data_IF_341342222403
#
_entry.id   IF_341342222403
#
_cell.length_a   1.000
_cell.length_b   1.000
_cell.length_c   1.000
_cell.angle_alpha   90.00
_cell.angle_beta   90.00
_cell.angle_gamma   90.00
#
_symmetry.space_group_name_H-M   'P 1'
#
loop_
_entity.id
_entity.type
_entity.pdbx_description
1 polymer ?
#
# COMPACT_ATOMS: atom_id res chain seq x y z
N UNK A 1 -3.16 12.49 -19.91
CA UNK A 1 -2.91 13.54 -21.44
C UNK A 1 -4.52 14.03 -22.30
N UNK A 2 -5.25 12.47 -22.52
CA UNK A 2 -6.50 13.01 -23.25
C UNK A 2 -7.82 13.84 -22.17
N UNK A 3 -7.14 13.76 -20.71
CA UNK A 3 -8.40 14.10 -19.59
C UNK A 3 -8.85 15.52 -19.77
N UNK A 4 -8.00 16.32 -20.20
CA UNK A 4 -7.43 17.60 -19.71
C UNK A 4 -6.90 18.05 -18.30
N UNK A 5 -5.63 16.94 -17.69
CA UNK A 5 -4.94 17.23 -16.28
C UNK A 5 -3.74 17.17 -16.62
N UNK A 6 -2.79 17.95 -16.20
CA UNK A 6 -1.40 17.56 -16.16
C UNK A 6 -1.52 16.71 -14.71
N UNK A 7 -0.74 15.87 -15.01
CA UNK A 7 -0.62 14.97 -13.83
C UNK A 7 1.14 14.71 -13.78
N UNK A 8 1.42 14.79 -12.61
CA UNK A 8 2.63 14.02 -11.97
C UNK A 8 2.63 13.05 -11.11
N UNK A 9 3.56 12.72 -10.72
CA UNK A 9 3.25 11.24 -9.93
C UNK A 9 4.70 10.55 -9.40
N UNK A 10 4.82 10.48 -8.58
CA UNK A 10 6.11 9.58 -8.18
C UNK A 10 6.04 8.19 -7.30
N UNK A 11 7.27 7.83 -6.46
CA UNK A 11 7.09 6.79 -5.32
C UNK A 11 7.25 7.37 -4.35
N UNK A 12 6.51 7.57 -3.50
CA UNK A 12 6.92 7.99 -1.85
C UNK A 12 7.33 6.78 -1.09
N UNK A 13 8.09 6.88 0.17
CA UNK A 13 7.85 5.94 1.03
C UNK A 13 7.43 6.78 2.25
N UNK A 14 6.50 6.20 3.23
CA UNK A 14 6.29 6.90 4.24
C UNK A 14 6.92 6.91 5.90
N UNK A 15 8.08 5.99 5.47
CA UNK A 15 8.83 6.88 6.50
C UNK A 15 9.56 8.14 5.99
N UNK A 16 9.31 8.54 5.58
CA UNK A 16 10.08 9.94 5.04
C UNK A 16 8.98 11.10 4.78
N UNK A 17 7.68 10.97 5.61
CA UNK A 17 6.75 11.89 6.21
C UNK A 17 6.07 11.10 7.31
N UNK A 18 7.08 11.48 8.60
CA UNK A 18 7.00 11.15 10.01
C UNK A 18 6.07 10.31 10.31
N UNK A 19 5.98 8.63 9.42
CA UNK A 19 5.39 7.32 9.65
C UNK A 19 6.59 6.55 9.90
N UNK A 20 6.47 5.64 11.13
CA UNK A 20 6.66 4.83 11.58
C UNK A 20 7.03 3.21 10.77
N UNK A 21 6.90 3.54 9.79
CA UNK A 21 6.35 2.52 8.62
C UNK A 21 7.59 2.72 6.77
N UNK A 22 7.89 1.50 6.70
CA UNK A 22 9.05 0.98 5.65
C UNK A 22 7.67 1.27 4.43
N UNK A 23 6.82 1.73 3.79
CA UNK A 23 5.93 2.13 3.29
C UNK A 23 5.98 2.26 1.40
N UNK A 24 6.02 1.95 0.90
CA UNK A 24 6.54 2.67 -0.55
C UNK A 24 5.24 2.33 -1.68
N UNK A 25 4.70 3.64 -2.05
CA UNK A 25 3.20 3.78 -2.52
C UNK A 25 3.91 5.11 -4.01
N UNK A 26 3.25 4.53 -5.05
CA UNK A 26 3.05 5.24 -6.43
C UNK A 26 1.80 6.54 -6.40
N UNK A 27 1.86 7.76 -5.88
CA UNK A 27 1.27 8.84 -6.15
C UNK A 27 1.13 9.31 -7.33
N UNK A 28 0.07 9.48 -8.00
CA UNK A 28 -0.67 9.91 -8.56
C UNK A 28 -1.45 11.45 -8.71
N UNK A 29 -1.26 12.55 -8.45
CA UNK A 29 -1.42 13.60 -8.34
C UNK A 29 -1.92 14.79 -9.88
N UNK A 30 -3.15 14.96 -10.06
CA UNK A 30 -3.54 15.73 -11.62
C UNK A 30 -4.61 17.02 -11.00
N UNK A 31 -4.12 18.55 -11.60
CA UNK A 31 -4.47 19.48 -12.26
C UNK A 31 -5.34 19.65 -13.17
N UNK A 32 -6.27 20.27 -13.05
CA UNK A 32 -7.02 20.70 -14.41
C UNK A 32 -6.05 21.56 -15.43
N UNK A 33 -5.67 21.39 -16.10
CA UNK A 33 -5.17 22.10 -17.39
C UNK A 33 -5.39 23.52 -17.30
N UNK A 34 -6.93 24.34 -17.13
CA UNK A 34 -7.13 25.02 -17.17
C UNK A 34 -6.44 26.54 -15.91
N UNK A 35 -6.27 25.53 -14.50
CA UNK A 35 -4.86 25.85 -13.44
C UNK A 35 -3.54 26.54 -13.79
N UNK A 36 -3.03 25.48 -14.76
CA UNK A 36 -1.79 25.74 -15.03
C UNK A 36 -1.10 25.63 -14.06
N UNK A 37 -1.17 24.67 -13.29
CA UNK A 37 -0.31 24.07 -11.90
C UNK A 37 0.36 23.02 -12.33
N UNK A 38 2.05 23.51 -12.41
CA UNK A 38 3.03 22.13 -12.37
C UNK A 38 3.66 21.58 -10.68
N UNK A 39 3.05 20.87 -10.76
CA UNK A 39 2.96 20.00 -8.90
C UNK A 39 4.42 19.73 -8.50
N UNK A 40 5.13 19.98 -7.79
CA UNK A 40 6.25 19.18 -7.47
C UNK A 40 6.07 18.34 -5.99
N UNK A 41 5.97 17.28 -5.99
CA UNK A 41 5.83 16.32 -4.32
C UNK A 41 6.82 16.99 -3.66
N UNK A 42 6.05 17.15 -2.21
CA UNK A 42 6.89 18.16 -0.73
C UNK A 42 8.06 17.05 -0.68
N UNK A 43 8.92 17.61 -0.23
CA UNK A 43 10.47 16.60 0.65
C UNK A 43 9.32 16.06 1.52
N UNK A 44 9.56 15.17 2.00
CA UNK A 44 8.82 14.27 3.28
C UNK A 44 9.43 14.95 4.98
N UNK A 45 9.30 15.86 5.81
CA UNK A 45 9.23 15.94 6.88
C UNK A 45 10.28 15.14 7.86
N UNK A 46 10.53 14.12 7.71
CA UNK A 46 11.51 13.03 8.18
C UNK A 46 12.18 12.24 7.49
N UNK A 47 12.51 13.06 5.71
CA UNK A 47 13.47 12.47 4.99
C UNK A 47 15.46 12.07 5.30
N UNK A 48 15.28 12.78 6.61
CA UNK A 48 16.77 12.43 6.79
C UNK A 48 16.19 11.57 7.77
N UNK A 49 17.69 10.83 7.99
CA UNK A 49 17.79 9.54 8.72
C UNK A 49 17.70 9.76 10.20
N UNK A 50 18.43 10.73 10.63
CA UNK A 50 18.15 11.18 12.04
C UNK A 50 16.56 11.46 12.35
N UNK A 51 15.81 12.08 11.41
CA UNK A 51 14.59 12.09 12.01
C UNK A 51 13.70 11.52 12.02
N UNK A 52 14.12 9.97 11.73
CA UNK A 52 13.12 8.82 11.45
C UNK A 52 11.86 8.43 12.48
N UNK A 53 11.00 8.35 12.92
CA UNK A 53 9.95 7.87 13.73
C UNK A 53 10.50 6.66 13.89
N UNK A 54 10.99 5.86 15.04
CA UNK A 54 10.88 4.32 15.57
C UNK A 54 9.32 3.87 15.68
N UNK A 55 9.15 2.29 15.86
CA UNK A 55 8.90 2.01 16.80
C UNK A 55 8.84 1.88 18.24
N UNK A 56 9.59 2.07 18.26
CA UNK A 56 9.83 2.71 20.24
C UNK A 56 9.47 3.58 20.46
N UNK A 57 9.69 4.71 19.82
CA UNK A 57 8.67 6.49 19.81
C UNK A 57 7.40 6.42 20.15
N UNK A 58 6.67 5.05 19.29
CA UNK A 58 5.53 5.31 19.04
C UNK A 58 4.17 3.92 19.97
N UNK A 59 4.74 2.98 20.17
CA UNK A 59 4.67 1.76 20.62
C UNK A 59 5.31 1.18 21.93
N UNK A 60 5.85 1.91 22.64
CA UNK A 60 6.27 1.32 23.90
C UNK A 60 5.52 1.34 25.02
N UNK A 61 4.68 2.27 25.24
CA UNK A 61 3.89 2.19 25.94
C UNK A 61 2.49 1.28 26.22
N UNK A 62 2.55 0.52 24.47
CA UNK A 62 1.68 -0.61 24.77
C UNK A 62 1.68 -1.78 24.96
N UNK A 63 2.98 -1.73 25.19
CA UNK A 63 3.28 -3.52 25.32
C UNK A 63 2.86 -4.42 26.43
N UNK A 64 2.56 -3.62 27.63
CA UNK A 64 1.87 -4.16 28.85
C UNK A 64 0.75 -4.33 29.18
N UNK A 65 -0.47 -3.77 28.34
CA UNK A 65 -1.67 -3.62 27.84
C UNK A 65 -2.30 -4.26 26.84
N UNK A 66 -1.35 -4.96 26.21
CA UNK A 66 -1.74 -5.79 24.94
C UNK A 66 -2.59 -7.20 25.31
N UNK A 67 -3.53 -7.54 24.74
CA UNK A 67 -4.44 -8.82 24.99
C UNK A 67 -4.57 -9.47 23.75
N UNK A 68 -4.55 -10.78 23.64
CA UNK A 68 -5.28 -11.60 22.62
C UNK A 68 -6.41 -11.26 22.15
N UNK A 69 -6.71 -11.35 21.28
CA UNK A 69 -8.07 -11.25 20.38
C UNK A 69 -9.17 -12.69 21.49
N UNK A 70 -10.43 -12.49 20.87
CA UNK A 70 -11.24 -13.94 21.41
C UNK A 70 -11.49 -14.39 20.98
N UNK A 71 -12.46 -15.60 21.01
CA UNK A 71 -12.08 -16.95 20.32
C UNK A 71 -12.60 -16.65 18.82
N UNK A 72 -11.71 -17.49 18.20
CA UNK A 72 -11.78 -17.48 16.43
C UNK A 72 -11.47 -15.84 16.32
N UNK A 73 -10.53 -15.40 16.54
CA UNK A 73 -10.10 -14.02 16.77
C UNK A 73 -11.46 -12.62 16.65
N UNK A 74 -12.44 -13.39 17.34
CA UNK A 74 -13.18 -12.46 17.48
C UNK A 74 -12.89 -10.77 18.28
N UNK A 75 -13.44 -10.02 18.77
CA UNK A 75 -13.19 -8.59 18.99
C UNK A 75 -12.73 -9.44 21.29
N UNK A 76 -11.94 -8.98 21.66
CA UNK A 76 -11.96 -9.21 22.87
C UNK A 76 -12.40 -7.95 24.16
N UNK A 77 -13.46 -8.21 24.60
CA UNK A 77 -14.15 -6.74 25.60
C UNK A 77 -13.43 -6.17 26.62
N UNK A 78 -12.19 -7.16 26.80
CA UNK A 78 -11.31 -6.37 27.83
C UNK A 78 -9.77 -5.98 27.12
N UNK A 79 -10.29 -5.66 25.91
CA UNK A 79 -9.22 -4.42 24.96
C UNK A 79 -9.31 -3.48 25.11
N UNK A 80 -8.41 -2.84 26.03
CA UNK A 80 -8.49 -0.87 25.46
C UNK A 80 -7.89 -0.67 24.79
N UNK A 81 -8.98 0.07 24.35
CA UNK A 81 -8.36 0.75 22.93
C UNK A 81 -7.77 0.25 21.62
N UNK A 82 -8.73 -0.68 21.73
CA UNK A 82 -8.51 -1.78 20.69
C UNK A 82 -6.83 -2.64 20.76
N UNK A 83 -6.56 -2.43 21.84
CA UNK A 83 -4.79 -2.98 22.36
C UNK A 83 -5.24 -4.18 22.13
N UNK A 84 -5.88 -4.78 21.06
CA UNK A 84 -5.76 -6.94 20.75
C UNK A 84 -4.86 -6.96 19.88
N UNK A 85 -4.25 -8.75 19.77
CA UNK A 85 -3.70 -8.96 18.76
C UNK A 85 -4.22 -10.40 18.47
N UNK A 86 -4.24 -10.20 16.61
CA UNK A 86 -4.49 -11.42 16.06
C UNK A 86 -3.72 -12.70 16.77
N UNK A 87 -4.40 -14.00 17.28
CA UNK A 87 -3.96 -15.45 17.71
C UNK A 87 -3.78 -16.70 17.05
N UNK A 88 -4.42 -16.68 15.63
CA UNK A 88 -4.03 -17.14 14.73
C UNK A 88 -2.75 -17.97 14.39
N UNK A 89 -2.88 -19.32 14.38
CA UNK A 89 -1.30 -20.15 14.05
C UNK A 89 -0.67 -19.16 12.87
N UNK A 90 0.75 -19.46 12.93
CA UNK A 90 1.97 -19.08 11.68
C UNK A 90 2.10 -19.94 10.44
N UNK A 91 1.43 -19.63 9.39
CA UNK A 91 1.68 -20.09 8.47
C UNK A 91 2.88 -20.06 7.59
N UNK A 92 3.16 -21.32 6.89
CA UNK A 92 4.36 -21.65 6.29
C UNK A 92 5.21 -20.35 5.46
N UNK A 93 4.29 -20.01 4.66
CA UNK A 93 4.46 -18.23 4.49
C UNK A 93 4.93 -17.00 4.86
N UNK A 94 4.45 -17.00 5.91
CA UNK A 94 4.93 -16.67 7.39
C UNK A 94 5.97 -16.30 7.82
N UNK A 95 6.55 -17.62 8.01
CA UNK A 95 7.79 -18.10 8.53
C UNK A 95 9.00 -18.10 7.77
N UNK A 96 8.45 -17.84 6.59
CA UNK A 96 9.51 -17.98 5.72
C UNK A 96 10.53 -16.95 5.48
N UNK A 97 10.59 -15.77 6.37
CA UNK A 97 11.67 -14.58 6.03
C UNK A 97 11.10 -14.19 7.83
N UNK A 98 12.09 -13.20 8.29
CA UNK A 98 12.01 -12.66 9.73
C UNK A 98 10.91 -11.68 9.44
N UNK A 99 9.98 -11.70 10.85
CA UNK A 99 9.51 -11.05 11.17
C UNK A 99 9.07 -9.84 12.09
N UNK A 100 9.94 -9.59 12.49
CA UNK A 100 10.52 -8.95 13.83
C UNK A 100 11.27 -7.41 13.69
N UNK A 101 10.53 -6.83 13.55
CA UNK A 101 11.65 -5.18 13.26
C UNK A 101 12.06 -4.96 15.30
N UNK A 102 13.39 -4.46 15.09
CA UNK A 102 13.97 -4.04 15.95
C UNK A 102 12.93 -3.12 17.03
N UNK A 103 13.39 -2.52 18.40
CA UNK A 103 12.51 -0.78 18.58
C UNK A 103 13.14 0.16 18.10
N UNK A 104 14.35 0.40 17.58
CA UNK A 104 14.92 1.09 17.00
C UNK A 104 14.84 1.10 15.33
N UNK A 105 13.84 0.47 14.78
CA UNK A 105 13.83 0.37 13.14
C UNK A 105 12.16 0.85 12.77
N UNK A 106 12.15 0.96 11.60
CA UNK A 106 10.49 1.69 11.20
C UNK A 106 9.65 -0.13 10.97
N UNK A 107 8.79 0.00 11.27
CA UNK A 107 7.46 -1.10 11.22
C UNK A 107 8.22 -1.86 9.00
N UNK A 108 7.92 -2.87 9.25
CA UNK A 108 7.33 -3.56 7.96
C UNK A 108 6.04 -2.83 7.06
N UNK A 109 5.65 -2.83 6.00
CA UNK A 109 4.37 -2.38 5.62
C UNK A 109 3.48 -2.93 6.14
N UNK A 110 2.68 -2.81 6.85
CA UNK A 110 1.04 -3.01 7.50
C UNK A 110 0.38 -3.59 6.41
N UNK A 111 -0.38 -4.95 6.86
CA UNK A 111 -0.30 -5.98 5.86
C UNK A 111 -2.41 -5.69 6.26
N UNK A 112 -2.91 -6.08 5.14
CA UNK A 112 -4.08 -5.54 5.35
C UNK A 112 -4.98 -7.50 6.06
N UNK A 113 -4.04 -7.80 6.80
CA UNK A 113 -4.49 -9.16 7.51
C UNK A 113 -3.90 -9.32 8.79
N UNK A 114 -4.76 -9.75 9.96
CA UNK A 114 -3.98 -9.81 11.34
C UNK A 114 -3.22 -11.38 11.05
N UNK A 115 -3.30 -12.08 10.18
CA UNK A 115 -2.92 -13.19 9.70
C UNK A 115 -1.04 -13.00 9.58
N UNK A 116 -1.14 -11.98 8.80
CA UNK A 116 0.00 -11.91 7.77
C UNK A 116 0.85 -10.53 8.93
N UNK A 117 0.24 -9.65 9.79
CA UNK A 117 0.77 -8.99 10.67
C UNK A 117 2.47 -9.23 11.08
N UNK A 118 3.30 -8.38 11.10
CA UNK A 118 4.48 -8.45 12.11
C UNK A 118 4.02 -9.24 13.37
N UNK A 119 5.47 -9.13 14.10
CA UNK A 119 5.78 -9.65 15.43
C UNK A 119 5.70 -8.28 15.86
N UNK A 120 5.83 -8.07 17.26
CA UNK A 120 6.09 -7.38 18.50
C UNK A 120 7.69 -7.28 18.11
N UNK A 121 7.98 -5.66 18.51
CA UNK A 121 9.68 -5.76 18.63
C UNK A 121 10.29 -6.49 20.05
N UNK A 122 9.25 -7.36 21.31
CA UNK A 122 9.98 -7.36 21.92
C UNK A 122 10.21 -8.70 22.12
N UNK A 123 10.23 -9.33 20.72
CA UNK A 123 10.85 -10.63 20.55
C UNK A 123 12.20 -10.37 19.77
N UNK A 124 12.93 -11.64 19.68
CA UNK A 124 14.05 -11.13 19.22
C UNK A 124 13.98 -11.61 17.75
N UNK A 125 15.20 -11.18 16.75
CA UNK A 125 14.86 -11.69 15.38
C UNK A 125 14.77 -12.89 15.33
N UNK A 126 13.91 -13.06 14.40
CA UNK A 126 13.74 -15.08 14.18
C UNK A 126 14.97 -15.68 13.51
N UNK A 127 15.71 -16.62 13.66
CA UNK A 127 16.23 -17.29 12.98
C UNK A 127 16.38 -18.23 11.88
N UNK A 128 16.81 -17.72 10.71
CA UNK A 128 16.89 -18.32 9.60
C UNK A 128 17.52 -19.61 9.67
N UNK A 129 16.88 -20.84 9.04
CA UNK A 129 17.17 -22.31 9.46
C UNK A 129 17.16 -22.87 7.92
N UNK A 130 16.80 -21.86 6.96
CA UNK A 130 16.69 -22.60 5.68
C UNK A 130 16.56 -21.46 4.43
N UNK A 131 16.35 -22.04 2.84
CA UNK A 131 16.32 -20.62 2.23
C UNK A 131 15.02 -19.87 2.62
N UNK A 132 13.99 -20.63 3.10
CA UNK A 132 12.35 -19.95 3.42
C UNK A 132 11.77 -20.84 4.19
N UNK A 133 12.95 -20.88 5.39
CA UNK A 133 12.79 -21.31 6.73
C UNK A 133 13.39 -20.42 7.68
N UNK A 134 12.39 -19.53 9.04
CA UNK A 134 13.05 -18.90 10.08
C UNK A 134 12.07 -19.52 10.80
N UNK A 135 12.62 -19.51 12.34
CA UNK A 135 12.07 -20.21 13.39
C UNK A 135 11.94 -19.41 14.65
N UNK A 136 11.55 -19.37 15.81
CA UNK A 136 11.41 -18.42 16.75
C UNK A 136 12.90 -19.10 17.57
N UNK A 137 13.31 -18.45 18.69
CA UNK A 137 14.51 -18.10 19.25
C UNK A 137 13.99 -19.06 20.14
N UNK A 138 14.65 -20.18 20.41
CA UNK A 138 14.81 -21.51 21.48
C UNK A 138 14.58 -20.77 22.85
N UNK A 139 13.55 -21.21 23.58
CA UNK A 139 12.98 -20.62 24.87
C UNK A 139 12.35 -19.26 24.91
N UNK A 140 12.30 -18.32 24.09
CA UNK A 140 12.13 -16.94 23.76
C UNK A 140 10.42 -17.08 23.08
N UNK A 141 10.02 -18.24 22.75
CA UNK A 141 8.42 -18.23 22.25
C UNK A 141 7.37 -17.87 22.23
N UNK A 142 7.14 -17.31 23.73
CA UNK A 142 6.56 -16.31 24.54
C UNK A 142 6.25 -15.25 24.33
N UNK A 143 7.40 -14.44 23.65
CA UNK A 143 7.88 -13.35 23.17
C UNK A 143 7.55 -12.88 21.89
N UNK A 144 6.71 -13.98 20.88
CA UNK A 144 6.48 -13.86 19.79
C UNK A 144 5.05 -13.54 19.60
N UNK A 145 4.22 -12.71 20.22
CA UNK A 145 3.00 -11.70 19.51
C UNK A 145 2.69 -11.10 18.50
N UNK A 146 1.73 -10.94 17.36
CA UNK A 146 1.71 -10.17 16.26
C UNK A 146 1.75 -8.71 17.30
N UNK A 147 1.94 -7.78 16.58
CA UNK A 147 1.34 -6.37 16.69
C UNK A 147 0.31 -6.27 16.67
N UNK A 148 -0.54 -5.29 17.96
CA UNK A 148 -2.02 -5.09 18.11
C UNK A 148 -2.59 -4.68 17.01
N UNK A 149 -4.17 -4.08 17.19
CA UNK A 149 -4.80 -3.05 16.12
C UNK A 149 -3.96 -1.55 16.73
N UNK A 150 -4.09 -1.81 17.70
CA UNK A 150 -4.01 -0.17 18.06
C UNK A 150 -2.26 0.25 17.48
N UNK A 151 -1.63 -0.48 18.03
CA UNK A 151 0.14 -0.48 17.85
C UNK A 151 0.29 -0.44 16.11
N UNK A 152 -0.30 -1.09 15.02
CA UNK A 152 -0.32 -0.92 13.78
C UNK A 152 -1.54 0.27 13.51
N UNK A 153 -1.88 0.62 14.22
CA UNK A 153 -2.82 2.11 14.02
C UNK A 153 -2.09 3.14 13.90
N UNK A 154 -1.00 3.15 15.33
CA UNK A 154 0.11 4.71 15.57
C UNK A 154 0.62 4.36 14.64
N UNK A 155 1.18 2.81 13.76
CA UNK A 155 2.42 2.61 12.89
C UNK A 155 1.70 3.45 12.04
N UNK A 156 0.60 3.50 11.21
CA UNK A 156 0.04 3.88 9.99
C UNK A 156 -0.34 5.54 10.72
N UNK A 157 -0.28 6.28 11.95
CA UNK A 157 -0.36 7.56 12.30
C UNK A 157 -1.62 7.91 12.88
N UNK A 158 -2.80 6.69 12.92
CA UNK A 158 -3.67 7.25 13.39
C UNK A 158 -3.82 7.40 14.94
N UNK A 159 -4.45 8.52 15.18
CA UNK A 159 -4.49 8.89 16.80
C UNK A 159 -5.31 7.87 17.60
N UNK A 160 -4.74 8.21 18.98
CA UNK A 160 -5.41 7.02 19.60
C UNK A 160 -7.00 7.45 19.92
N UNK A 161 -7.56 8.40 20.10
CA UNK A 161 -9.09 8.81 19.93
C UNK A 161 -9.63 8.39 18.92
N UNK A 162 -8.97 7.88 17.66
CA UNK A 162 -9.35 7.16 16.49
C UNK A 162 -9.64 5.78 16.78
N UNK A 163 -11.17 5.55 17.07
CA UNK A 163 -11.83 4.19 17.53
C UNK A 163 -12.36 3.59 15.99
N UNK A 164 -11.47 1.96 16.26
CA UNK A 164 -11.86 0.55 15.13
C UNK A 164 -13.07 0.43 15.79
N UNK A 165 -14.14 0.08 15.11
CA UNK A 165 -15.20 -0.47 15.41
C UNK A 165 -15.05 -1.83 14.83
N UNK A 166 -15.76 -3.09 14.64
CA UNK A 166 -15.41 -4.10 14.42
C UNK A 166 -15.68 -5.50 15.25
N UNK A 167 -16.37 -6.30 14.57
CA UNK A 167 -16.54 -8.00 15.16
C UNK A 167 -15.14 -8.69 15.07
N UNK A 168 -14.23 -8.91 14.10
CA UNK A 168 -13.15 -9.86 14.10
C UNK A 168 -11.91 -8.85 13.91
N UNK A 169 -11.00 -9.34 14.39
CA UNK A 169 -9.81 -8.37 14.66
C UNK A 169 -8.95 -8.42 13.10
N UNK A 170 -9.35 -9.48 11.66
CA UNK A 170 -8.99 -9.19 10.74
C UNK A 170 -9.39 -8.06 9.82
N UNK A 171 -10.95 -7.69 10.10
CA UNK A 171 -11.47 -6.73 9.70
C UNK A 171 -10.89 -5.18 10.60
N UNK A 172 -10.04 -5.09 11.41
CA UNK A 172 -9.35 -4.22 11.81
C UNK A 172 -8.31 -4.14 10.99
N UNK A 173 -7.63 -4.80 10.68
CA UNK A 173 -6.41 -4.99 10.32
C UNK A 173 -6.24 -4.53 8.73
N UNK A 174 -7.47 -4.83 8.15
CA UNK A 174 -7.94 -4.60 6.97
C UNK A 174 -8.33 -3.32 6.78
N UNK A 175 -9.03 -2.42 7.69
CA UNK A 175 -8.81 -0.84 7.83
C UNK A 175 -7.64 -0.59 7.75
N UNK A 176 -7.17 -0.61 8.60
CA UNK A 176 -5.74 0.02 8.43
C UNK A 176 -4.80 -0.27 7.93
N UNK A 177 -4.63 -1.47 7.23
CA UNK A 177 -3.67 -2.04 5.93
C UNK A 177 -3.92 -1.80 4.72
N UNK A 178 -5.39 -0.69 4.18
CA UNK A 178 -5.83 -0.48 3.19
C UNK A 178 -5.72 1.04 2.92
N UNK A 179 -5.39 1.75 4.25
CA UNK A 179 -5.42 3.14 4.59
C UNK A 179 -3.78 3.67 3.99
N UNK A 180 -3.97 4.90 3.46
CA UNK A 180 -3.04 5.64 3.67
C UNK A 180 -2.48 6.40 4.54
N UNK A 181 -1.43 6.43 4.89
CA UNK A 181 -1.23 6.52 6.55
C UNK A 181 -0.93 8.17 6.85
N UNK A 182 -1.24 8.79 7.36
CA UNK A 182 -2.45 9.60 8.04
C UNK A 182 -1.07 10.74 8.06
N UNK A 183 0.14 10.70 8.48
CA UNK A 183 1.00 11.79 8.15
C UNK A 183 1.51 11.99 6.62
N UNK A 184 1.42 10.97 6.18
CA UNK A 184 1.65 10.98 4.48
C UNK A 184 0.65 12.26 3.92
N UNK A 185 -0.26 11.76 4.02
CA UNK A 185 -1.88 11.91 3.46
C UNK A 185 -1.78 13.93 4.13
N UNK A 186 -1.34 13.78 4.68
CA UNK A 186 -1.56 15.49 5.32
C UNK A 186 -0.89 16.22 5.04
N UNK A 187 0.67 15.63 4.68
CA UNK A 187 1.98 16.44 4.09
C UNK A 187 1.18 16.74 2.35
N UNK A 188 1.33 15.94 1.83
CA UNK A 188 0.72 15.61 0.50
C UNK A 188 -0.62 16.79 0.13
N UNK A 189 -1.50 16.63 1.06
CA UNK A 189 -2.66 17.72 1.43
C UNK A 189 -2.49 19.38 1.36
N UNK A 190 -1.41 19.14 2.33
CA UNK A 190 -0.33 20.61 2.78
C UNK A 190 -0.41 20.95 1.53
N UNK A 191 0.59 20.48 0.43
CA UNK A 191 1.22 21.00 -0.42
C UNK A 191 0.46 21.06 -1.57
N UNK A 192 -0.83 20.19 -1.38
CA UNK A 192 -2.18 20.52 -2.56
C UNK A 192 -2.40 21.98 -2.56
N UNK A 193 -2.59 22.10 -1.16
CA UNK A 193 -3.37 23.24 -1.09
C UNK A 193 -2.66 24.68 -1.03
N UNK A 194 -0.85 24.78 -0.62
CA UNK A 194 -0.42 25.61 -1.05
C UNK A 194 -0.62 25.93 -2.50
N UNK A 195 -0.43 25.09 -3.43
CA UNK A 195 -0.24 25.42 -4.94
C UNK A 195 -1.38 26.08 -5.55
N UNK A 196 -3.25 25.62 -5.16
CA UNK A 196 -4.12 25.67 -5.30
C UNK A 196 -4.45 27.53 -4.82
N UNK A 197 -3.85 27.81 -3.63
CA UNK A 197 -3.50 28.80 -3.37
C UNK A 197 -2.74 29.80 -3.47
N UNK A 198 -1.81 29.65 -4.70
CA UNK A 198 -0.60 30.06 -5.28
C UNK A 198 0.71 30.60 -4.44
N UNK A 199 0.77 29.73 -3.34
CA UNK A 199 1.79 29.74 -2.55
C UNK A 199 2.70 28.79 -3.00
N UNK A 200 2.99 27.99 -4.13
CA UNK A 200 3.76 26.73 -4.57
C UNK A 200 5.43 27.20 -4.04
N UNK A 201 5.87 28.55 -3.78
CA UNK A 201 7.28 28.36 -3.35
C UNK A 201 7.40 28.34 -2.07
N UNK A 202 6.59 28.47 -1.40
CA UNK A 202 6.51 27.77 0.08
C UNK A 202 6.10 26.23 0.58
N UNK A 203 6.57 25.45 -0.94
CA UNK A 203 7.00 23.87 -0.69
C UNK A 203 8.15 23.48 -1.03
N UNK A 204 8.72 23.20 -0.45
CA UNK A 204 9.81 22.22 -0.34
C UNK A 204 10.12 21.08 -1.10
N UNK A 205 10.46 21.20 -2.54
CA UNK A 205 10.26 19.68 -3.17
C UNK A 205 11.30 18.65 -3.07
N UNK A 206 10.97 17.56 -3.33
CA UNK A 206 11.88 16.28 -3.15
C UNK A 206 12.57 16.32 -4.28
N UNK A 207 13.76 17.19 -4.43
CA UNK A 207 14.31 16.74 -6.25
C UNK A 207 15.07 15.64 -6.51
N UNK A 208 14.63 14.50 -5.72
CA UNK A 208 15.02 12.87 -5.90
C UNK A 208 13.82 12.73 -6.55
N UNK A 209 12.80 13.21 -6.60
CA UNK A 209 11.51 12.65 -7.52
C UNK A 209 11.94 12.52 -8.95
N UNK A 210 11.76 11.12 -9.81
CA UNK A 210 11.86 10.79 -10.50
C UNK A 210 10.79 11.43 -11.41
N UNK A 211 10.56 12.83 -12.70
CA UNK A 211 10.07 13.22 -13.54
C UNK A 211 9.86 12.37 -14.17
N UNK A 212 8.58 12.50 -14.85
CA UNK A 212 7.77 11.39 -15.85
C UNK A 212 8.35 11.69 -16.93
N UNK A 213 9.11 12.92 -17.43
CA UNK A 213 9.60 13.36 -19.07
C UNK A 213 11.26 12.81 -18.85
N UNK A 214 12.59 12.06 -17.70
CA UNK A 214 13.45 11.77 -17.83
C UNK A 214 13.30 10.03 -17.24
N UNK A 215 11.87 9.37 -17.43
CA UNK A 215 12.05 8.01 -17.81
C UNK A 215 11.44 7.41 -19.16
N UNK A 216 11.32 8.35 -19.70
CA UNK A 216 11.47 7.99 -21.47
C UNK A 216 12.97 8.24 -22.08
N UNK A 217 13.92 9.01 -21.52
CA UNK A 217 15.10 8.28 -21.65
C UNK A 217 16.23 7.84 -21.16
N UNK A 218 16.11 7.47 -19.83
CA UNK A 218 17.00 6.38 -19.30
C UNK A 218 16.74 4.79 -19.79
N UNK A 219 17.46 4.47 -20.74
CA UNK A 219 17.10 2.57 -20.89
C UNK A 219 17.58 2.71 -19.64
N UNK A 220 16.37 1.54 -18.89
CA UNK A 220 16.81 0.96 -17.89
C UNK A 220 17.44 -0.30 -17.69
N UNK A 221 18.80 -0.10 -17.66
CA UNK A 221 19.82 -1.62 -17.22
C UNK A 221 18.99 -2.42 -16.37
N UNK A 222 18.01 -3.81 -16.92
CA UNK A 222 17.36 -4.46 -16.15
C UNK A 222 18.15 -5.22 -15.65
N UNK A 223 18.83 -5.84 -14.79
CA UNK A 223 19.10 -7.19 -14.11
C UNK A 223 18.40 -6.97 -12.81
N UNK A 224 16.96 -7.34 -12.55
CA UNK A 224 16.22 -8.46 -11.46
C UNK A 224 15.01 -8.42 -11.65
N UNK A 225 14.29 -9.55 -11.19
CA UNK A 225 12.55 -9.80 -10.93
C UNK A 225 11.48 -9.52 -12.14
N UNK A 226 11.94 -10.09 -13.09
CA UNK A 226 10.88 -9.74 -13.78
C UNK A 226 9.41 -10.40 -13.69
N UNK A 227 9.36 -11.03 -13.04
CA UNK A 227 7.63 -11.65 -12.52
C UNK A 227 7.10 -10.66 -11.55
N UNK A 228 7.85 -9.89 -10.83
CA UNK A 228 7.14 -8.96 -10.25
C UNK A 228 6.57 -7.75 -10.79
N UNK A 229 7.42 -7.17 -12.11
CA UNK A 229 7.04 -6.27 -12.85
C UNK A 229 5.71 -6.30 -14.03
N UNK A 230 5.70 -7.76 -14.41
CA UNK A 230 4.74 -8.64 -15.23
C UNK A 230 3.56 -8.66 -14.63
N UNK A 231 2.97 -8.73 -12.67
CA UNK A 231 2.44 -8.58 -12.21
C UNK A 231 1.40 -6.80 -12.37
N UNK A 232 2.43 -6.31 -12.13
CA UNK A 232 2.45 -4.82 -11.99
C UNK A 232 1.91 -4.33 -13.20
N UNK A 233 2.18 -4.48 -14.20
CA UNK A 233 1.95 -4.44 -15.70
C UNK A 233 0.80 -4.66 -16.01
N UNK A 234 0.37 -6.23 -15.53
CA UNK A 234 -1.14 -6.88 -15.60
C UNK A 234 -2.02 -6.39 -15.18
N UNK A 235 -1.74 -5.66 -14.13
CA UNK A 235 -2.74 -5.06 -13.12
C UNK A 235 -3.38 -3.96 -13.89
N UNK A 236 -2.38 -3.13 -14.16
CA UNK A 236 -2.38 -1.74 -14.87
C UNK A 236 -3.25 -1.95 -15.76
N UNK A 237 -3.06 -2.74 -16.78
CA UNK A 237 -3.55 -3.12 -18.09
C UNK A 237 -5.05 -3.79 -18.08
N UNK A 238 -5.42 -4.69 -17.15
CA UNK A 238 -6.79 -4.86 -16.61
C UNK A 238 -7.41 -3.81 -15.81
N UNK A 239 -6.88 -3.19 -15.35
CA UNK A 239 -7.91 -1.78 -14.47
C UNK A 239 -7.95 -0.85 -15.76
N UNK A 240 -7.26 -0.33 -16.68
CA UNK A 240 -7.56 0.36 -18.08
C UNK A 240 -8.63 0.02 -18.64
N UNK A 241 -8.58 -1.29 -19.06
CA UNK A 241 -9.71 -2.97 -19.63
C UNK A 241 -11.15 -2.28 -19.31
N UNK A 242 -11.05 -2.55 -17.60
CA UNK A 242 -12.11 -2.33 -16.61
C UNK A 242 -12.47 -0.76 -16.83
N UNK A 243 -11.62 0.30 -16.92
CA UNK A 243 -11.87 1.55 -17.17
C UNK A 243 -12.77 1.77 -18.76
N UNK A 244 -12.14 1.32 -19.74
CA UNK A 244 -12.66 1.18 -21.22
C UNK A 244 -13.76 0.81 -21.36
N UNK A 245 -14.16 -0.21 -20.54
CA UNK A 245 -15.27 -0.72 -20.90
C UNK A 245 -16.49 -0.53 -19.89
N UNK A 246 -16.31 0.34 -18.84
CA UNK A 246 -17.28 1.21 -18.33
C UNK A 246 -17.81 2.58 -18.90
N UNK A 247 -16.72 3.04 -19.84
CA UNK A 247 -16.71 3.92 -20.76
C UNK A 247 -17.83 4.31 -21.83
N UNK A 248 -18.01 2.64 -22.42
CA UNK A 248 -18.44 2.00 -23.55
C UNK A 248 -19.78 2.03 -22.89
N UNK A 249 -20.35 1.72 -21.81
CA UNK A 249 -21.68 1.13 -21.21
C UNK A 249 -22.77 2.86 -21.08
N UNK A 250 -21.73 3.91 -21.22
CA UNK A 250 -22.25 5.20 -21.02
C UNK A 250 -22.62 5.58 -19.92
N UNK A 251 -21.73 4.74 -18.54
CA UNK A 251 -21.84 4.79 -17.06
C UNK A 251 -21.45 6.16 -16.81
N UNK A 252 -20.11 6.15 -16.84
CA UNK A 252 -19.25 7.39 -17.28
C UNK A 252 -19.13 8.83 -18.21
N UNK A 253 -20.17 9.62 -17.90
CA UNK A 253 -20.06 11.45 -18.68
C UNK A 253 -18.74 12.09 -17.60
N UNK A 254 -18.23 12.39 -18.80
CA UNK A 254 -17.05 12.79 -18.32
C UNK A 254 -16.38 14.13 -17.52
N UNK A 255 -17.30 14.76 -16.49
CA UNK A 255 -17.11 16.10 -15.78
C UNK A 255 -16.55 15.99 -14.70
N UNK A 256 -16.05 14.85 -14.07
CA UNK A 256 -15.20 14.86 -12.89
C UNK A 256 -14.95 13.26 -12.16
N UNK A 257 -14.14 13.39 -11.46
CA UNK A 257 -13.86 12.11 -10.10
C UNK A 257 -15.18 12.00 -9.71
N UNK A 258 -15.77 12.95 -8.72
CA UNK A 258 -16.92 13.19 -7.62
C UNK A 258 -18.01 12.00 -8.92
N UNK A 259 -17.78 12.49 -10.23
CA UNK A 259 -18.94 11.51 -11.05
C UNK A 259 -18.67 10.42 -11.24
N UNK A 260 -17.41 9.46 -11.11
CA UNK A 260 -17.26 7.98 -10.81
C UNK A 260 -17.52 7.75 -9.27
N UNK A 261 -17.13 8.50 -7.96
CA UNK A 261 -17.69 8.10 -6.67
C UNK A 261 -19.32 7.97 -6.94
N UNK A 262 -20.06 8.98 -7.37
CA UNK A 262 -21.27 9.24 -7.74
C UNK A 262 -21.88 7.80 -8.60
N UNK A 263 -21.49 7.58 -9.49
CA UNK A 263 -21.48 6.64 -10.46
C UNK A 263 -21.77 5.15 -9.80
N UNK A 264 -20.53 4.86 -9.20
CA UNK A 264 -20.34 3.89 -8.01
C UNK A 264 -21.77 3.64 -7.01
N UNK A 265 -21.84 5.00 -6.25
CA UNK A 265 -23.32 5.11 -5.07
C UNK A 265 -24.43 4.45 -5.87
N UNK A 266 -24.29 4.78 -7.45
CA UNK A 266 -25.96 4.88 -7.79
C UNK A 266 -26.22 3.49 -8.73
N UNK A 267 -24.99 2.73 -8.97
CA UNK A 267 -25.17 1.38 -8.79
C UNK A 267 -25.92 0.82 -8.16
N UNK A 268 -26.71 -0.09 -8.11
CA UNK A 268 -27.40 -1.24 -7.37
C UNK A 268 -26.41 -2.25 -7.18
N UNK A 269 -26.60 -3.12 -6.29
CA UNK A 269 -25.62 -4.14 -5.52
C UNK A 269 -25.21 -5.00 -6.76
N UNK A 270 -26.66 -5.78 -7.46
CA UNK A 270 -26.25 -6.20 -8.37
C UNK A 270 -25.31 -5.95 -9.59
N UNK A 271 -25.48 -4.74 -10.36
CA UNK A 271 -24.55 -3.80 -10.52
C UNK A 271 -23.64 -3.80 -10.16
N UNK A 272 -22.87 -3.60 -9.03
CA UNK A 272 -21.64 -3.59 -8.26
C UNK A 272 -20.93 -5.21 -8.12
N UNK A 273 -21.73 -6.44 -8.16
CA UNK A 273 -21.48 -7.49 -7.78
C UNK A 273 -21.28 -7.78 -8.99
N UNK A 274 -21.70 -7.81 -10.65
CA UNK A 274 -21.48 -7.67 -11.98
C UNK A 274 -20.05 -7.26 -12.20
N UNK A 275 -19.98 -5.75 -11.64
CA UNK A 275 -18.79 -5.54 -12.08
C UNK A 275 -17.42 -5.91 -11.13
N UNK A 276 -17.67 -6.30 -9.87
CA UNK A 276 -16.55 -7.24 -9.78
C UNK A 276 -16.27 -8.13 -9.97
N UNK A 277 -17.42 -9.13 -10.20
CA UNK A 277 -17.04 -10.68 -11.21
C UNK A 277 -16.26 -10.26 -12.17
N UNK A 278 -16.92 -9.29 -13.34
CA UNK A 278 -16.06 -9.16 -14.43
C UNK A 278 -14.40 -8.60 -14.27
N UNK A 279 -14.22 -7.98 -12.72
CA UNK A 279 -12.95 -7.72 -12.78
C UNK A 279 -12.13 -8.31 -12.42
N UNK A 280 -13.17 -9.53 -11.28
CA UNK A 280 -12.25 -11.20 -11.37
C UNK A 280 -12.02 -11.98 -12.20
N UNK A 281 -12.87 -12.07 -13.06
CA UNK A 281 -12.51 -12.80 -14.40
C UNK A 281 -11.44 -12.34 -15.17
N UNK A 282 -11.22 -10.50 -15.50
CA UNK A 282 -9.98 -10.17 -16.42
C UNK A 282 -9.14 -10.10 -15.50
N UNK A 283 -8.86 -10.37 -14.51
CA UNK A 283 -7.75 -10.63 -13.49
C UNK A 283 -7.38 -11.98 -13.50
N UNK A 284 -8.30 -12.96 -13.60
CA UNK A 284 -8.07 -14.44 -13.88
C UNK A 284 -7.69 -14.30 -14.88
N UNK A 285 -8.20 -13.61 -16.22
CA UNK A 285 -7.63 -14.19 -17.78
C UNK A 285 -6.28 -13.99 -17.47
N UNK A 286 -5.59 -12.87 -17.25
CA UNK A 286 -4.23 -12.23 -17.10
C UNK A 286 -3.19 -13.16 -16.53
N UNK A 287 -3.47 -14.17 -15.29
CA UNK A 287 -3.17 -14.42 -14.51
C UNK A 287 -2.86 -16.06 -15.36
N UNK A 288 -3.68 -16.52 -16.11
CA UNK A 288 -3.44 -17.67 -17.04
C UNK A 288 -2.65 -17.47 -18.33
N UNK A 289 -2.30 -16.17 -18.57
CA UNK A 289 -1.23 -15.48 -19.13
C UNK A 289 0.02 -16.06 -19.36
N UNK A 290 0.60 -16.88 -19.89
CA UNK A 290 2.23 -16.53 -19.57
C UNK A 290 2.94 -15.55 -20.69
N UNK A 291 3.38 -14.81 -19.61
CA UNK A 291 4.48 -13.78 -19.96
C UNK A 291 5.74 -13.87 -21.50
N UNK A 292 5.62 -13.66 -22.27
CA UNK A 292 7.06 -13.45 -23.27
C UNK A 292 7.50 -12.64 -23.67
N UNK A 293 8.57 -12.36 -23.56
CA UNK A 293 9.53 -11.45 -24.41
C UNK A 293 10.01 -11.68 -25.25
N UNK A 294 9.47 -10.66 -26.43
CA UNK A 294 9.68 -10.83 -27.53
C UNK A 294 10.84 -9.42 -27.68
N UNK A 295 11.74 -9.71 -28.63
CA UNK A 295 12.97 -8.53 -29.06
C UNK A 295 12.21 -8.17 -30.58
N UNK A 296 12.60 -7.17 -30.71
CA UNK A 296 12.20 -6.82 -32.28
C UNK A 296 13.51 -5.98 -32.37
N UNK A 297 13.81 -6.03 -33.78
CA UNK A 297 14.76 -5.61 -34.39
C UNK A 297 15.64 -4.25 -34.26
N UNK A 298 15.03 -3.64 -32.99
CA UNK A 298 15.44 -2.25 -32.94
C UNK A 298 16.06 -2.80 -30.99
N UNK A 299 16.54 -3.73 -30.46
CA UNK A 299 16.75 -3.98 -28.94
C UNK A 299 15.82 -3.55 -28.31
N UNK A 300 14.72 -3.24 -28.61
CA UNK A 300 13.15 -3.27 -27.39
C UNK A 300 12.65 -4.26 -27.14
N UNK A 301 12.97 -4.26 -25.89
CA UNK A 301 12.03 -5.57 -25.21
C UNK A 301 10.58 -5.10 -24.82
N UNK A 302 9.81 -6.37 -25.86
CA UNK A 302 8.24 -6.19 -25.82
C UNK A 302 7.84 -6.85 -25.01
N UNK A 303 6.57 -6.88 -23.90
CA UNK A 303 6.33 -8.14 -23.03
C UNK A 303 4.64 -8.40 -23.83
N UNK A 304 4.74 -9.45 -24.77
CA UNK A 304 3.31 -10.06 -25.47
C UNK A 304 2.70 -10.76 -24.31
N UNK A 305 1.57 -10.87 -23.97
CA UNK A 305 0.39 -11.58 -23.84
C UNK A 305 -0.27 -12.67 -25.13
N UNK A 306 0.38 -13.70 -24.87
CA UNK A 306 -0.32 -14.80 -26.00
C UNK A 306 -1.12 -15.48 -25.04
N UNK A 307 -3.00 -15.86 -25.43
CA UNK A 307 -3.00 -17.30 -24.69
C UNK A 307 -2.95 -18.69 -25.49
N UNK A 308 -2.28 -19.32 -24.82
CA UNK A 308 -1.86 -20.14 -25.34
C UNK A 308 -2.80 -21.41 -26.16
N UNK A 309 -2.64 -21.70 -27.61
CA UNK A 309 -3.61 -21.84 -28.20
C UNK A 309 -4.75 -22.45 -27.59
N UNK A 310 -5.95 -22.69 -28.50
CA UNK A 310 -6.57 -23.64 -29.01
C UNK A 310 -5.90 -24.67 -30.79
N UNK A 311 -4.77 -25.62 -30.53
CA UNK A 311 -4.99 -26.45 -31.11
C UNK A 311 -6.23 -27.27 -31.77
#
# INVERSE_FOLDING_TARGET
>A
DGAGYDVSFTLVNAKDYGVAEERKRVFYIGFRKDLNIDFGFPKGSTKEDDKKITLRDIIWDLQDTAVPSGEKNHHNPEAINNNEYYTGAYSPIFMSRNRVKSWDEQAFTVQASGRQCQLHPQAPKMVKVGQNDCRFVEGKEHLYRRMTIREVARVQGFPDNFKFIYEDTNTAYKMIGNAVPVNLAYEIAVAIKKYLEGNSADVVVDDDVIDAKEVNEKKVSTKSNDQGRAYEYAWIKTLYKALCEMRKTKIVDNSSLHANEKAWMLMDEEMQQTFMISAEAAINEVLEMEPRLSENDNDELTLEFQKDGAG
#
